data_IF_414072689388
#
_entry.id   IF_414072689388
#
_cell.length_a   1.000
_cell.length_b   1.000
_cell.length_c   1.000
_cell.angle_alpha   90.00
_cell.angle_beta   90.00
_cell.angle_gamma   90.00
#
_symmetry.space_group_name_H-M   'P 1'
#
loop_
_entity.id
_entity.type
_entity.pdbx_description
1 polymer ?
#
# COMPACT_ATOMS: atom_id res chain seq x y z
N UNK A 1 53.15 48.47 34.92
CA UNK A 1 52.92 47.32 35.19
C UNK A 1 51.32 47.31 34.73
N UNK A 2 50.94 46.66 33.34
CA UNK A 2 49.80 46.29 32.82
C UNK A 2 48.80 45.15 33.50
N UNK A 3 48.24 45.49 34.11
CA UNK A 3 46.92 44.00 34.27
C UNK A 3 45.76 43.59 33.11
N UNK A 4 45.92 42.59 32.87
CA UNK A 4 45.11 42.34 31.80
C UNK A 4 44.36 41.46 32.44
N UNK A 5 43.53 41.54 32.32
CA UNK A 5 41.95 41.39 32.66
C UNK A 5 41.46 39.97 31.90
N UNK A 6 41.47 38.77 32.07
CA UNK A 6 40.74 37.60 31.73
C UNK A 6 39.31 37.61 31.72
N UNK A 7 38.70 38.05 30.63
CA UNK A 7 37.24 37.73 30.55
C UNK A 7 37.08 36.22 29.59
N UNK A 8 36.78 35.42 31.35
CA UNK A 8 36.27 34.16 30.89
C UNK A 8 34.55 34.11 30.48
N UNK A 9 34.80 34.08 28.87
CA UNK A 9 33.01 33.72 28.71
C UNK A 9 32.40 32.39 29.19
N UNK A 10 31.17 32.68 29.80
CA UNK A 10 30.71 31.05 30.28
C UNK A 10 29.93 31.25 28.91
N UNK A 11 29.67 30.26 28.13
CA UNK A 11 29.42 29.85 27.12
C UNK A 11 27.86 28.98 28.23
N UNK A 12 27.15 29.44 28.64
CA UNK A 12 25.93 28.76 28.85
C UNK A 12 25.37 27.82 28.12
N UNK A 13 24.95 26.76 28.73
CA UNK A 13 24.13 25.94 27.52
C UNK A 13 23.17 26.25 27.41
N UNK A 14 22.44 26.34 26.11
CA UNK A 14 21.10 26.80 25.27
C UNK A 14 20.42 25.68 26.04
N UNK A 15 19.59 26.51 26.93
CA UNK A 15 18.39 25.14 27.18
C UNK A 15 17.32 25.22 26.40
N UNK A 16 17.42 24.12 24.84
CA UNK A 16 16.21 23.78 24.49
C UNK A 16 14.79 23.54 24.67
N UNK A 17 14.34 24.91 24.45
CA UNK A 17 12.68 24.96 25.16
C UNK A 17 11.85 23.60 24.68
N UNK A 18 11.13 23.41 25.70
CA UNK A 18 10.09 22.42 25.15
C UNK A 18 8.89 22.92 24.03
N UNK A 19 9.32 22.16 23.07
CA UNK A 19 7.82 22.94 22.13
C UNK A 19 6.58 21.74 21.65
N UNK A 20 5.55 21.89 21.73
CA UNK A 20 4.40 21.47 21.23
C UNK A 20 4.09 21.42 19.36
N UNK A 21 4.90 20.38 18.91
CA UNK A 21 4.37 20.08 17.61
C UNK A 21 2.74 19.43 17.62
N UNK A 22 2.08 20.21 16.37
CA UNK A 22 0.76 19.08 16.34
C UNK A 22 0.83 18.98 14.78
N UNK A 23 0.52 17.83 14.64
CA UNK A 23 0.45 16.75 13.37
C UNK A 23 -0.63 16.21 13.08
N UNK A 24 -1.50 16.55 11.53
CA UNK A 24 -2.80 15.63 11.21
C UNK A 24 -2.23 14.57 10.28
N UNK A 25 -2.40 13.44 11.11
CA UNK A 25 -2.52 12.27 10.44
C UNK A 25 -3.90 11.53 9.84
N UNK A 26 -3.78 11.08 8.54
CA UNK A 26 -4.80 10.88 7.94
C UNK A 26 -4.77 9.31 6.79
N UNK A 27 -6.13 8.73 6.72
CA UNK A 27 -6.07 8.10 5.18
C UNK A 27 -7.90 8.50 5.06
N UNK A 28 -7.51 7.87 3.72
CA UNK A 28 -9.49 8.14 3.08
C UNK A 28 -9.66 7.19 3.27
N UNK A 29 -9.29 5.79 3.33
CA UNK A 29 -9.88 4.55 3.73
C UNK A 29 -10.06 4.57 5.26
N UNK A 30 -10.72 3.99 6.39
CA UNK A 30 -10.99 2.91 7.64
C UNK A 30 -10.25 2.39 8.27
N UNK A 31 -10.15 3.08 9.55
CA UNK A 31 -9.27 2.37 10.27
C UNK A 31 -10.67 0.85 11.06
N UNK A 32 -9.74 -0.43 11.14
CA UNK A 32 -10.84 -1.31 10.89
C UNK A 32 -10.65 -2.71 9.95
N UNK A 33 -11.71 -2.63 8.78
CA UNK A 33 -11.38 -2.80 8.08
C UNK A 33 -10.41 -3.09 6.78
N UNK A 34 -9.35 -2.31 7.50
CA UNK A 34 -8.34 -1.78 6.57
C UNK A 34 -6.87 -1.92 7.27
N UNK A 35 -6.44 -2.79 7.25
CA UNK A 35 -5.13 -3.48 8.12
C UNK A 35 -3.90 -1.68 7.91
N UNK A 36 -3.46 -1.53 6.88
CA UNK A 36 -2.47 -0.37 7.35
C UNK A 36 -2.91 0.85 7.59
N UNK A 37 -4.45 1.25 7.74
CA UNK A 37 -5.02 1.97 8.28
C UNK A 37 -5.02 1.91 10.14
N UNK A 38 -5.61 0.69 10.10
CA UNK A 38 -5.38 0.33 11.58
C UNK A 38 -4.47 -0.23 12.46
N UNK A 39 -3.27 -0.08 11.92
CA UNK A 39 -1.91 -0.27 12.22
C UNK A 39 -1.07 1.05 12.42
N UNK A 40 -1.39 2.26 11.41
CA UNK A 40 -1.79 3.47 11.40
C UNK A 40 -1.89 3.97 13.16
N UNK A 41 -3.56 3.99 12.95
CA UNK A 41 -3.89 4.47 14.52
C UNK A 41 -3.61 3.90 15.74
N UNK A 42 -3.28 2.76 15.63
CA UNK A 42 -2.99 1.61 16.67
C UNK A 42 -1.58 1.49 17.06
N UNK A 43 -0.61 1.94 16.34
CA UNK A 43 0.97 1.77 16.27
C UNK A 43 1.36 2.89 15.91
N UNK A 44 1.20 3.92 15.01
CA UNK A 44 1.73 4.94 14.66
C UNK A 44 1.68 6.28 15.42
N UNK A 45 0.25 6.61 15.59
CA UNK A 45 -0.27 7.22 16.25
C UNK A 45 0.18 7.34 17.73
N UNK A 46 -0.04 6.34 18.83
CA UNK A 46 0.54 6.34 19.98
C UNK A 46 2.10 5.93 20.49
N UNK A 47 2.91 5.56 19.22
CA UNK A 47 4.20 5.52 19.43
C UNK A 47 5.16 6.68 19.21
N UNK A 48 4.56 7.45 18.38
CA UNK A 48 4.95 8.53 17.69
C UNK A 48 5.15 9.82 19.10
N UNK A 49 3.74 9.65 19.94
CA UNK A 49 3.59 10.54 21.01
C UNK A 49 4.57 10.02 21.85
N UNK A 50 4.78 8.82 22.05
CA UNK A 50 5.40 8.23 23.39
C UNK A 50 7.05 8.14 23.24
N UNK A 51 7.16 8.08 22.08
CA UNK A 51 8.84 8.40 21.58
C UNK A 51 9.15 9.63 21.97
N UNK A 52 8.38 10.51 21.47
CA UNK A 52 8.84 11.96 21.41
C UNK A 52 8.80 12.66 23.10
N UNK A 53 7.78 12.03 23.54
CA UNK A 53 7.89 12.49 24.49
C UNK A 53 8.44 11.75 25.76
N UNK A 54 9.39 10.66 25.67
CA UNK A 54 10.31 9.80 26.30
C UNK A 54 12.04 10.48 25.92
N UNK A 55 11.69 10.31 24.67
CA UNK A 55 13.43 10.59 24.31
C UNK A 55 13.64 11.80 24.09
N UNK A 56 12.75 12.87 23.49
CA UNK A 56 13.00 14.60 23.56
C UNK A 56 12.68 15.15 24.47
N UNK A 57 13.10 16.86 23.89
CA UNK A 57 12.13 17.50 24.83
C UNK A 57 11.05 17.84 24.52
N UNK A 58 10.98 17.84 23.27
CA UNK A 58 9.44 18.40 22.58
C UNK A 58 7.91 16.99 23.16
N UNK A 59 7.16 18.19 22.82
CA UNK A 59 5.86 17.33 22.87
C UNK A 59 4.96 17.55 21.61
N UNK A 60 4.16 16.08 21.30
CA UNK A 60 3.63 15.92 20.36
C UNK A 60 1.87 15.59 19.86
N UNK A 61 0.97 16.72 19.69
CA UNK A 61 -0.06 16.48 19.61
C UNK A 61 -0.44 16.13 18.22
N UNK A 62 -1.17 14.95 17.98
CA UNK A 62 -1.68 14.19 17.18
C UNK A 62 -3.70 14.48 16.77
N UNK A 63 -3.68 15.02 15.77
CA UNK A 63 -5.15 14.87 15.10
C UNK A 63 -5.35 13.77 13.69
N UNK A 64 -6.10 12.85 14.32
CA UNK A 64 -6.61 12.06 13.41
C UNK A 64 -7.82 11.82 12.67
N UNK A 65 -7.52 11.38 11.34
CA UNK A 65 -8.63 11.79 10.09
C UNK A 65 -8.58 10.56 9.29
N UNK A 66 -9.53 9.08 9.90
CA UNK A 66 -9.74 7.98 8.74
C UNK A 66 -11.39 8.15 7.79
N UNK A 67 -11.32 7.17 7.44
CA UNK A 67 -12.11 7.03 6.74
C UNK A 67 -12.93 8.19 5.57
N UNK A 68 -12.22 9.14 5.39
CA UNK A 68 -12.71 10.24 4.32
C UNK A 68 -12.54 11.65 5.31
N UNK A 69 -13.00 11.64 6.65
CA UNK A 69 -12.73 12.60 7.51
C UNK A 69 -12.13 14.06 7.19
N UNK A 70 -11.06 13.69 6.49
CA UNK A 70 -10.01 14.82 6.52
C UNK A 70 -10.09 14.67 4.72
N UNK A 71 -10.19 13.81 4.17
CA UNK A 71 -9.31 13.84 2.57
C UNK A 71 -10.06 12.31 2.28
N UNK A 72 -10.47 11.94 1.22
CA UNK A 72 -11.07 10.90 0.46
C UNK A 72 -9.58 10.08 0.02
N UNK A 73 -10.18 9.04 -0.19
CA UNK A 73 -9.26 8.03 -0.94
C UNK A 73 -8.43 8.67 -2.18
N UNK A 74 -9.08 9.21 -3.29
CA UNK A 74 -8.42 9.88 -4.21
C UNK A 74 -8.05 11.02 -3.65
N UNK A 75 -8.26 11.77 -2.67
CA UNK A 75 -7.65 13.07 -2.36
C UNK A 75 -6.33 13.08 -1.30
N UNK A 76 -6.19 11.70 -1.28
CA UNK A 76 -5.25 11.81 0.44
C UNK A 76 -3.67 12.46 -0.11
N UNK A 77 -3.08 11.95 -1.14
CA UNK A 77 -2.21 12.35 -2.06
C UNK A 77 -2.21 13.88 -2.00
N UNK A 78 -3.07 14.73 -2.60
CA UNK A 78 -2.95 16.06 -2.58
C UNK A 78 -3.14 16.43 -0.74
N UNK A 79 -4.30 15.96 0.10
CA UNK A 79 -4.13 16.61 0.94
C UNK A 79 -3.13 16.94 1.65
N UNK A 80 -1.92 15.56 1.69
CA UNK A 80 -0.50 15.93 2.19
C UNK A 80 0.44 17.13 1.32
N UNK A 81 0.34 17.02 -0.30
CA UNK A 81 1.33 17.77 -0.66
C UNK A 81 0.68 19.30 -0.27
N UNK A 82 -0.74 19.64 -0.27
CA UNK A 82 -0.95 20.72 0.44
C UNK A 82 -1.21 21.48 1.54
N UNK A 83 -0.66 20.14 2.54
CA UNK A 83 -0.36 20.22 4.01
C UNK A 83 -1.49 20.01 4.63
N UNK A 84 -2.57 20.06 4.02
CA UNK A 84 -4.30 19.65 4.83
C UNK A 84 -3.65 18.45 5.71
N UNK A 85 -3.34 17.21 5.77
CA UNK A 85 -2.78 16.38 6.20
C UNK A 85 -0.95 16.55 6.42
N UNK A 86 -0.40 16.41 7.34
CA UNK A 86 0.93 16.15 7.59
C UNK A 86 1.81 15.07 7.41
N UNK A 87 0.82 14.06 7.40
CA UNK A 87 1.24 12.54 7.38
C UNK A 87 -0.41 11.99 6.59
N UNK A 88 0.06 10.87 5.49
CA UNK A 88 -0.65 10.22 4.76
C UNK A 88 -0.73 9.20 4.71
N UNK A 89 -1.13 7.91 4.76
CA UNK A 89 -1.37 6.39 4.35
C UNK A 89 -1.98 6.35 3.17
N UNK A 90 -2.33 5.87 2.09
CA UNK A 90 -3.09 5.50 0.85
C UNK A 90 -2.63 4.48 -0.18
N UNK A 91 -3.40 3.82 -0.63
CA UNK A 91 -3.17 3.13 -1.77
C UNK A 91 -2.60 3.98 -3.01
N UNK A 92 -1.59 3.59 -3.57
CA UNK A 92 -0.86 3.98 -4.73
C UNK A 92 -2.10 4.00 -6.53
N UNK A 93 -2.59 2.79 -6.01
CA UNK A 93 -3.88 2.08 -7.45
C UNK A 93 -5.13 3.11 -7.32
N UNK A 94 -5.25 4.25 -6.55
CA UNK A 94 -5.92 4.91 -6.70
C UNK A 94 -5.33 6.06 -7.09
N UNK A 95 -4.34 6.25 -7.29
CA UNK A 95 -3.14 7.19 -8.30
C UNK A 95 -2.71 6.66 -9.45
N UNK A 96 -3.19 6.25 -10.61
CA UNK A 96 -2.32 5.60 -11.25
C UNK A 96 -1.50 6.15 -12.56
N UNK A 97 -2.56 7.23 -12.68
CA UNK A 97 -1.69 8.56 -13.65
C UNK A 97 -0.82 9.25 -13.29
N UNK A 98 -0.35 9.75 -11.88
CA UNK A 98 0.32 10.54 -10.64
C UNK A 98 1.86 9.37 -10.68
N UNK A 99 1.08 8.12 -9.94
CA UNK A 99 1.70 7.51 -9.24
C UNK A 99 2.10 6.25 -10.05
N UNK A 100 2.48 6.21 -11.57
CA UNK A 100 2.02 5.05 -12.40
C UNK A 100 3.38 3.95 -12.22
N UNK A 101 4.75 4.22 -11.61
CA UNK A 101 5.27 3.40 -11.22
C UNK A 101 5.65 3.20 -9.74
N UNK A 102 5.11 3.35 -9.07
CA UNK A 102 4.61 3.29 -7.79
C UNK A 102 3.92 2.01 -7.78
N UNK A 103 2.67 1.76 -8.93
CA UNK A 103 2.26 0.42 -9.48
C UNK A 103 3.41 -0.87 -9.76
N UNK A 104 4.66 -0.64 -9.75
CA UNK A 104 5.00 -1.60 -10.29
C UNK A 104 4.76 -3.27 -9.99
N UNK A 105 4.35 -3.68 -8.81
CA UNK A 105 4.08 -4.77 -8.30
C UNK A 105 2.17 -4.76 -8.96
N UNK A 106 1.74 -4.23 -9.38
CA UNK A 106 0.37 -4.44 -9.95
C UNK A 106 0.97 -5.33 -11.61
N UNK A 107 1.93 -4.26 -12.00
CA UNK A 107 2.12 -4.66 -13.07
C UNK A 107 3.40 -6.12 -13.95
N UNK A 108 3.35 -6.97 -12.50
CA UNK A 108 3.72 -8.59 -12.67
C UNK A 108 2.56 -8.82 -11.50
N UNK A 109 1.66 -9.30 -11.70
CA UNK A 109 0.85 -10.32 -10.64
C UNK A 109 1.57 -11.71 -10.89
N UNK A 110 1.05 -12.58 -9.43
CA UNK A 110 1.16 -14.01 -9.60
C UNK A 110 2.54 -13.85 -9.06
N UNK A 111 2.87 -12.95 -8.27
CA UNK A 111 3.93 -12.91 -7.26
C UNK A 111 3.69 -13.27 -5.99
N UNK A 112 4.98 -12.72 -4.94
CA UNK A 112 5.00 -13.73 -3.62
C UNK A 112 3.32 -13.34 -2.99
N UNK A 113 2.97 -14.39 -1.98
CA UNK A 113 1.69 -14.87 -1.85
C UNK A 113 1.41 -14.43 0.04
N UNK A 114 2.72 -13.96 0.68
CA UNK A 114 2.68 -13.78 2.10
C UNK A 114 2.85 -11.91 1.64
N UNK A 115 2.52 -11.37 2.93
CA UNK A 115 2.61 -9.96 2.63
C UNK A 115 3.93 -9.46 3.23
N UNK A 116 4.34 -10.04 4.27
CA UNK A 116 5.65 -9.85 4.53
C UNK A 116 6.73 -10.07 4.04
N UNK A 117 6.87 -10.98 2.83
CA UNK A 117 7.92 -11.15 1.57
C UNK A 117 7.57 -10.21 0.56
N UNK A 118 6.20 -9.98 0.59
CA UNK A 118 5.48 -8.33 -0.73
C UNK A 118 6.26 -7.21 -0.17
N UNK A 119 5.79 -6.58 1.04
CA UNK A 119 6.61 -5.46 1.68
C UNK A 119 7.65 -5.66 1.69
N UNK A 120 8.71 -6.52 2.14
CA UNK A 120 9.98 -6.80 2.33
C UNK A 120 10.69 -6.54 1.10
N UNK A 121 10.54 -7.23 -0.18
CA UNK A 121 10.75 -7.35 -1.63
C UNK A 121 10.21 -5.68 -1.88
N UNK A 122 9.52 -5.04 -1.83
CA UNK A 122 8.90 -3.94 -2.20
C UNK A 122 10.03 -2.63 -1.54
N UNK A 123 10.21 -2.82 -0.44
CA UNK A 123 10.99 -1.64 0.13
C UNK A 123 12.33 -1.86 -0.30
N UNK A 124 13.33 -3.38 -0.90
CA UNK A 124 14.17 -3.08 -1.80
C UNK A 124 14.15 -2.50 -3.11
N UNK A 125 13.26 -3.15 -3.73
CA UNK A 125 12.93 -2.05 -4.82
C UNK A 125 13.22 -0.65 -4.62
N UNK A 126 12.29 -0.16 -3.57
CA UNK A 126 12.61 1.23 -3.58
C UNK A 126 14.14 1.81 -3.29
N UNK A 127 14.53 1.20 -2.35
CA UNK A 127 15.86 1.12 -1.84
C UNK A 127 16.42 1.48 -2.80
N UNK A 128 16.77 0.27 -3.99
CA UNK A 128 17.71 -0.06 -5.44
C UNK A 128 17.26 1.12 -6.03
N UNK A 129 15.79 1.56 -5.99
CA UNK A 129 15.62 2.39 -7.44
C UNK A 129 15.39 4.24 -6.65
N UNK A 130 16.42 4.68 -6.14
CA UNK A 130 15.67 6.30 -5.85
C UNK A 130 15.17 6.92 -6.49
N UNK A 131 15.10 7.11 -7.62
CA UNK A 131 13.90 7.39 -8.58
C UNK A 131 12.57 7.60 -7.95
N UNK A 132 12.12 6.44 -7.32
CA UNK A 132 10.49 6.50 -6.72
C UNK A 132 10.78 7.29 -5.56
N UNK A 133 11.21 7.38 -4.38
CA UNK A 133 11.26 8.34 -3.67
C UNK A 133 11.88 9.77 -4.29
N UNK A 134 12.27 10.32 -5.03
CA UNK A 134 12.67 11.47 -5.13
C UNK A 134 11.71 12.06 -6.33
N UNK A 135 10.88 10.92 -6.66
CA UNK A 135 9.24 11.27 -7.57
C UNK A 135 8.17 11.72 -6.37
N UNK A 136 8.35 11.41 -5.20
CA UNK A 136 7.58 11.53 -4.37
C UNK A 136 7.70 13.11 -3.52
N UNK A 137 9.05 13.70 -3.93
CA UNK A 137 9.57 14.13 -3.33
C UNK A 137 9.25 15.80 -4.20
N UNK A 138 9.75 15.45 -5.70
CA UNK A 138 10.42 16.59 -6.76
C UNK A 138 9.06 16.87 -7.18
N UNK A 139 7.71 15.88 -7.39
CA UNK A 139 6.75 15.93 -8.04
C UNK A 139 5.47 16.32 -7.14
N UNK A 140 4.96 16.31 -5.92
CA UNK A 140 4.15 15.99 -5.01
C UNK A 140 4.68 16.80 -3.30
N UNK A 141 5.95 16.97 -3.22
CA UNK A 141 6.54 17.65 -1.68
C UNK A 141 6.52 16.75 -0.64
N UNK A 142 6.73 15.39 -1.12
CA UNK A 142 6.27 14.45 -0.08
C UNK A 142 7.29 13.71 0.14
N UNK A 143 7.80 13.15 1.60
CA UNK A 143 8.38 12.73 1.97
C UNK A 143 8.03 10.86 2.76
N UNK A 144 9.19 9.86 1.66
CA UNK A 144 8.02 8.57 2.16
C UNK A 144 8.73 7.94 3.19
N UNK A 145 7.84 7.84 4.16
CA UNK A 145 8.11 6.96 5.69
C UNK A 145 7.85 5.83 5.67
N UNK A 146 7.05 5.07 4.52
CA UNK A 146 6.67 3.63 4.73
C UNK A 146 6.63 3.39 3.71
N UNK A 147 6.51 1.72 3.40
CA UNK A 147 6.16 0.98 1.91
C UNK A 147 5.33 0.00 2.60
N UNK A 148 3.86 -0.12 2.37
CA UNK A 148 2.99 -1.65 2.75
C UNK A 148 1.90 -1.72 1.56
N UNK A 149 1.12 -2.26 2.17
CA UNK A 149 0.38 -2.77 0.91
C UNK A 149 -0.70 -4.10 1.37
N UNK A 150 -1.17 -4.92 0.58
CA UNK A 150 -2.01 -5.39 0.71
C UNK A 150 -1.90 -7.20 0.94
N UNK A 151 -2.76 -7.95 1.65
CA UNK A 151 -2.49 -9.62 1.42
C UNK A 151 -2.62 -10.05 0.02
N UNK A 152 -2.75 -11.13 -0.39
CA UNK A 152 -3.18 -12.51 -1.43
C UNK A 152 -4.04 -11.81 -2.06
N UNK A 153 -4.36 -11.04 -3.38
CA UNK A 153 -5.69 -10.78 -4.25
C UNK A 153 -6.14 -12.23 -4.89
N UNK A 154 -7.58 -12.52 -4.63
CA UNK A 154 -8.30 -13.47 -5.47
C UNK A 154 -9.44 -12.89 -5.84
N UNK A 155 -10.15 -13.82 -6.25
CA UNK A 155 -11.33 -13.48 -6.78
C UNK A 155 -12.83 -13.67 -5.75
N UNK A 156 -13.50 -13.41 -5.21
CA UNK A 156 -15.13 -13.33 -4.74
C UNK A 156 -16.11 -13.06 -6.01
N UNK A 157 -17.16 -13.81 -5.45
CA UNK A 157 -17.95 -14.16 -6.91
C UNK A 157 -19.41 -14.06 -6.25
N UNK A 158 -20.46 -13.42 -7.25
CA UNK A 158 -22.07 -13.93 -6.66
C UNK A 158 -22.37 -15.41 -7.75
N UNK A 159 -21.55 -15.48 -8.86
CA UNK A 159 -22.20 -16.59 -9.59
C UNK A 159 -20.79 -18.25 -9.43
N UNK A 160 -20.89 -19.29 -9.74
CA UNK A 160 -20.05 -20.04 -9.71
C UNK A 160 -19.23 -20.60 -10.77
N UNK A 161 -18.25 -20.35 -10.99
CA UNK A 161 -17.05 -20.88 -12.29
C UNK A 161 -15.62 -21.58 -11.86
N UNK A 162 -15.32 -22.20 -13.29
CA UNK A 162 -14.29 -23.79 -13.02
C UNK A 162 -12.79 -22.79 -13.86
N UNK A 163 -13.65 -22.00 -15.23
CA UNK A 163 -12.72 -21.84 -16.03
C UNK A 163 -12.88 -20.58 -16.56
N UNK A 164 -11.78 -19.84 -17.39
CA UNK A 164 -11.54 -18.27 -17.68
C UNK A 164 -12.69 -18.15 -18.61
N UNK A 165 -12.89 -19.49 -19.48
CA UNK A 165 -14.41 -19.41 -20.14
C UNK A 165 -15.43 -18.63 -19.53
N UNK A 166 -15.50 -19.10 -18.12
CA UNK A 166 -17.52 -19.33 -17.56
C UNK A 166 -16.97 -17.96 -16.99
N UNK A 167 -15.96 -17.22 -16.80
CA UNK A 167 -16.13 -15.74 -16.13
C UNK A 167 -15.91 -14.50 -17.55
N UNK A 168 -16.22 -14.86 -19.18
CA UNK A 168 -16.50 -13.94 -19.99
C UNK A 168 -17.52 -13.73 -20.34
N UNK A 169 -17.14 -11.93 -20.32
CA UNK A 169 -18.42 -11.24 -19.95
C UNK A 169 -19.04 -10.78 -18.71
N UNK A 170 -18.33 -11.69 -17.63
CA UNK A 170 -19.21 -11.40 -16.40
C UNK A 170 -18.25 -9.92 -15.82
N UNK A 171 -19.23 -9.42 -15.35
CA UNK A 171 -18.72 -7.73 -14.91
C UNK A 171 -18.50 -8.49 -12.91
N UNK A 172 -16.64 -8.04 -13.23
CA UNK A 172 -16.14 -7.89 -11.92
C UNK A 172 -15.54 -6.58 -11.71
N UNK A 173 -15.49 -6.04 -10.12
CA UNK A 173 -14.96 -5.06 -9.95
C UNK A 173 -13.59 -5.48 -9.55
N UNK A 174 -12.44 -4.29 -9.41
CA UNK A 174 -11.40 -4.25 -8.96
C UNK A 174 -11.00 -2.33 -8.75
N UNK A 175 -9.73 -2.83 -8.35
CA UNK A 175 -8.92 -0.87 -8.32
C UNK A 175 -8.01 -0.37 -9.79
N UNK A 176 -8.19 0.28 -10.13
CA UNK A 176 -7.16 0.46 -11.25
C UNK A 176 -6.09 -0.58 -11.63
N UNK A 177 -5.09 -0.54 -11.27
CA UNK A 177 -4.12 -1.07 -11.64
C UNK A 177 -4.31 -2.74 -11.81
N UNK A 178 -5.34 -3.34 -11.23
CA UNK A 178 -5.85 -4.44 -11.32
C UNK A 178 -6.90 -5.49 -12.54
N UNK A 179 -7.15 -4.03 -12.95
CA UNK A 179 -8.56 -4.17 -14.34
C UNK A 179 -7.93 -5.18 -15.26
N UNK A 180 -6.67 -4.63 -16.10
CA UNK A 180 -5.97 -5.58 -16.83
C UNK A 180 -6.06 -7.09 -16.48
N UNK A 181 -5.86 -7.59 -15.23
CA UNK A 181 -5.86 -8.84 -15.08
C UNK A 181 -6.88 -9.87 -15.26
N UNK A 182 -8.37 -8.79 -14.81
CA UNK A 182 -9.66 -9.43 -15.31
C UNK A 182 -10.05 -9.31 -16.62
N UNK A 183 -9.02 -8.62 -17.73
CA UNK A 183 -9.35 -7.98 -18.83
C UNK A 183 -8.66 -9.33 -19.64
N UNK A 184 -7.78 -9.92 -19.44
CA UNK A 184 -6.95 -10.95 -19.70
C UNK A 184 -7.49 -12.50 -19.70
N UNK A 185 -8.78 -12.85 -18.73
CA UNK A 185 -9.16 -13.88 -18.96
C UNK A 185 -11.09 -13.42 -19.27
N UNK A 186 -11.15 -12.62 -20.14
CA UNK A 186 -12.30 -11.71 -20.82
C UNK A 186 -13.72 -11.33 -20.21
N UNK A 187 -13.01 -10.59 -18.63
CA UNK A 187 -14.14 -10.17 -17.92
C UNK A 187 -14.51 -8.61 -18.36
N UNK A 188 -15.24 -8.33 -18.26
CA UNK A 188 -15.85 -6.68 -18.04
C UNK A 188 -15.60 -6.00 -16.68
N UNK A 189 -13.64 -5.35 -16.79
CA UNK A 189 -13.78 -5.00 -15.69
C UNK A 189 -14.45 -3.46 -15.07
N UNK A 190 -14.84 -3.36 -14.03
CA UNK A 190 -15.58 -2.76 -13.19
C UNK A 190 -14.55 -1.80 -12.17
N UNK A 191 -14.41 -0.31 -12.46
CA UNK A 191 -13.19 0.64 -11.70
C UNK A 191 -14.19 0.56 -10.12
N UNK A 192 -14.09 -0.01 -9.22
CA UNK A 192 -15.05 0.45 -7.99
C UNK A 192 -14.08 1.25 -6.22
N UNK A 193 -14.80 1.70 -5.66
CA UNK A 193 -14.06 1.58 -4.13
C UNK A 193 -15.07 0.89 -3.25
N UNK A 194 -13.99 0.31 -1.97
CA UNK A 194 -14.26 -0.35 -1.31
C UNK A 194 -15.58 -0.28 -0.57
N UNK A 195 -15.92 1.24 0.10
CA UNK A 195 -16.95 1.54 0.58
C UNK A 195 -18.05 1.26 -0.05
N UNK A 196 -18.22 1.37 -1.55
CA UNK A 196 -19.31 1.15 -2.72
C UNK A 196 -19.41 -0.18 -3.10
N UNK A 197 -18.91 -1.21 -2.75
CA UNK A 197 -18.85 -2.48 -2.93
C UNK A 197 -19.75 -3.06 -2.89
N UNK A 198 -20.53 -3.65 -1.72
CA UNK A 198 -21.41 -3.97 -0.51
C UNK A 198 -22.50 -4.10 -1.42
N UNK A 199 -23.35 -2.52 -1.31
CA UNK A 199 -24.72 -2.05 -2.25
C UNK A 199 -24.38 -2.57 -3.70
N UNK A 200 -23.27 -2.18 -4.41
CA UNK A 200 -22.63 -2.54 -6.06
C UNK A 200 -22.74 -3.97 -6.28
N UNK A 201 -22.12 -4.94 -5.15
CA UNK A 201 -22.41 -6.55 -5.51
C UNK A 201 -23.92 -6.64 -5.20
N UNK A 202 -24.42 -6.28 -4.10
CA UNK A 202 -25.47 -6.70 -3.46
C UNK A 202 -26.85 -6.38 -4.95
N UNK A 203 -27.23 -5.13 -5.46
CA UNK A 203 -27.68 -4.70 -6.51
C UNK A 203 -26.90 -5.27 -8.11
N UNK A 204 -26.11 -5.91 -8.02
CA UNK A 204 -25.62 -6.64 -9.30
C UNK A 204 -25.42 -5.49 -10.40
N UNK A 205 -24.60 -4.46 -10.29
CA UNK A 205 -23.96 -3.80 -10.90
C UNK A 205 -22.80 -4.33 -11.23
N UNK A 206 -22.37 -5.21 -10.34
CA UNK A 206 -21.33 -6.63 -10.87
C UNK A 206 -21.22 -7.62 -10.20
N UNK A 207 -20.86 -8.83 -10.91
CA UNK A 207 -21.07 -10.09 -10.16
C UNK A 207 -19.70 -10.73 -9.01
N UNK A 208 -18.63 -10.00 -9.02
CA UNK A 208 -17.59 -10.66 -8.46
C UNK A 208 -16.81 -9.15 -7.79
N UNK A 209 -16.00 -9.24 -7.01
CA UNK A 209 -14.52 -8.39 -6.68
C UNK A 209 -13.51 -9.10 -6.70
N UNK A 210 -12.24 -8.88 -7.06
CA UNK A 210 -10.92 -8.77 -7.05
C UNK A 210 -10.54 -8.52 -6.06
N UNK A 211 -10.04 -8.67 -4.70
CA UNK A 211 -9.90 -8.70 -3.19
C UNK A 211 -9.21 -9.38 -2.48
N UNK A 212 -8.43 -9.16 -1.99
CA UNK A 212 -7.79 -10.04 -0.60
C UNK A 212 -9.10 -10.63 0.76
N UNK A 213 -8.79 -11.75 1.10
CA UNK A 213 -9.64 -12.12 2.28
C UNK A 213 -9.88 -11.46 3.64
N UNK A 214 -9.11 -10.91 3.68
CA UNK A 214 -9.01 -9.86 4.93
C UNK A 214 -10.04 -8.80 5.17
N UNK A 215 -10.10 -8.05 3.66
CA UNK A 215 -11.05 -7.03 3.63
C UNK A 215 -12.77 -7.06 2.89
N UNK A 216 -12.57 -8.51 2.01
CA UNK A 216 -13.41 -8.81 1.82
C UNK A 216 -14.76 -9.67 3.01
N UNK A 217 -13.86 -10.78 3.31
CA UNK A 217 -15.03 -10.69 4.95
C UNK A 217 -15.29 -9.18 6.10
N UNK A 218 -14.52 -8.47 5.76
CA UNK A 218 -14.56 -7.39 6.87
C UNK A 218 -15.77 -6.78 6.47
N UNK A 219 -15.63 -6.23 4.85
CA UNK A 219 -17.00 -5.22 4.03
C UNK A 219 -18.07 -6.15 3.80
N UNK A 220 -17.98 -7.81 4.32
CA UNK A 220 -19.20 -8.26 4.16
C UNK A 220 -19.56 -8.43 3.10
N UNK A 221 -18.39 -8.39 1.48
CA UNK A 221 -18.54 -8.96 0.43
C UNK A 221 -19.29 -10.33 0.48
N UNK A 222 -18.65 -10.99 0.86
CA UNK A 222 -19.33 -13.05 0.92
C UNK A 222 -21.16 -13.09 0.73
N UNK A 223 -21.77 -11.48 1.85
CA UNK A 223 -22.74 -12.03 1.68
C UNK A 223 -24.24 -11.96 0.72
N UNK A 224 -23.66 -11.08 -0.42
CA UNK A 224 -23.21 -10.92 -2.18
C UNK A 224 -23.00 -11.56 -2.94
N UNK A 225 -21.78 -12.19 -2.92
CA UNK A 225 -21.21 -12.84 -3.22
C UNK A 225 -20.52 -14.28 -2.81
N UNK A 226 -20.81 -15.35 -2.49
CA UNK A 226 -20.61 -16.22 -1.78
C UNK A 226 -19.20 -17.16 -2.04
N UNK A 227 -19.06 -16.94 -3.20
CA UNK A 227 -17.92 -17.89 -3.85
C UNK A 227 -16.60 -16.86 -4.10
N UNK A 228 -15.58 -18.03 -3.52
CA UNK A 228 -14.30 -17.15 -3.11
C UNK A 228 -12.95 -18.05 -3.52
N UNK A 229 -12.64 -17.91 -5.09
CA UNK A 229 -11.76 -18.67 -5.50
C UNK A 229 -10.16 -18.02 -5.28
N UNK A 230 -9.65 -19.10 -4.30
CA UNK A 230 -7.93 -18.47 -4.13
C UNK A 230 -7.23 -18.43 -5.65
N UNK A 231 -7.12 -17.65 -6.20
CA UNK A 231 -6.15 -17.66 -7.34
C UNK A 231 -4.45 -17.23 -7.01
N UNK A 232 -4.21 -16.71 -6.27
CA UNK A 232 -2.85 -16.05 -5.54
C UNK A 232 -2.33 -14.80 -6.81
N UNK A 233 -2.86 -14.11 -7.07
CA UNK A 233 -2.21 -13.08 -7.91
C UNK A 233 -0.73 -12.83 -7.24
N UNK A 234 -0.90 -12.66 -5.86
CA UNK A 234 0.27 -12.41 -5.09
C UNK A 234 -0.21 -10.96 -3.81
N UNK A 235 0.45 -11.15 -2.77
CA UNK A 235 0.54 -10.26 -2.23
C UNK A 235 0.82 -8.76 -2.74
N UNK A 236 0.34 -7.35 -2.76
CA UNK A 236 0.87 -6.09 -2.97
C UNK A 236 1.38 -5.38 -1.92
N UNK A 237 2.72 -5.61 -1.95
CA UNK A 237 3.72 -5.22 -0.54
C UNK A 237 3.82 -3.33 -0.81
N UNK A 238 4.03 -3.02 -2.08
CA UNK A 238 3.95 -1.95 -2.48
C UNK A 238 3.32 -0.74 -2.68
N UNK A 239 2.10 -1.49 -2.80
CA UNK A 239 0.27 -0.84 -3.14
C UNK A 239 0.08 0.07 -1.93
N UNK A 240 0.46 0.13 -0.99
CA UNK A 240 0.60 1.13 -0.34
C UNK A 240 1.74 2.18 0.07
N UNK A 241 1.66 3.29 0.32
CA UNK A 241 2.87 4.34 0.48
C UNK A 241 2.14 4.89 2.00
N UNK A 242 3.04 5.29 2.96
CA UNK A 242 2.62 6.51 4.16
C UNK A 242 3.92 7.63 3.88
N UNK A 243 3.23 8.73 3.58
CA UNK A 243 4.20 9.91 2.79
C UNK A 243 4.24 11.22 4.03
N UNK A 244 5.42 11.73 4.29
CA UNK A 244 4.61 13.01 5.01
C UNK A 244 5.64 14.47 4.21
N UNK A 245 4.18 15.33 4.51
CA UNK A 245 4.28 16.33 3.81
C UNK A 245 6.03 17.24 3.85
N UNK A 246 7.14 17.44 3.26
CA UNK A 246 8.69 17.57 3.27
C UNK A 246 8.36 19.22 4.05
N UNK A 247 7.56 19.88 3.83
CA UNK A 247 8.08 21.27 4.94
C UNK A 247 7.47 20.90 6.61
N UNK A 248 6.27 20.09 6.60
CA UNK A 248 6.12 19.49 7.88
C UNK A 248 7.28 18.42 8.65
N UNK A 249 7.91 18.02 7.65
CA UNK A 249 8.79 17.56 8.22
C UNK A 249 9.84 18.04 8.59
N UNK A 250 10.63 19.08 7.79
CA UNK A 250 11.70 20.05 7.76
C UNK A 250 11.10 21.09 8.95
N UNK A 251 10.60 21.18 9.04
CA UNK A 251 10.12 21.66 10.39
C UNK A 251 10.28 21.49 12.04
N UNK A 252 10.04 20.05 12.00
CA UNK A 252 10.60 19.47 13.14
C UNK A 252 12.06 18.72 13.28
N UNK A 253 12.52 19.42 15.02
CA UNK A 253 13.75 18.93 15.36
C UNK A 253 14.53 17.68 14.63
N UNK A 254 15.43 18.11 14.92
CA UNK A 254 16.05 16.25 14.04
C UNK A 254 16.13 15.04 14.80
N UNK A 255 15.85 15.33 16.12
CA UNK A 255 15.65 14.01 17.04
C UNK A 255 14.01 13.77 16.51
N UNK A 256 13.22 15.00 17.33
CA UNK A 256 11.63 14.40 16.41
C UNK A 256 11.83 13.40 15.11
N UNK A 257 12.19 14.46 13.95
CA UNK A 257 12.40 13.53 12.59
C UNK A 257 12.78 12.01 12.32
N UNK A 258 13.75 11.86 13.20
CA UNK A 258 14.49 11.01 13.37
C UNK A 258 13.91 9.79 14.10
N UNK A 259 12.98 9.77 14.99
CA UNK A 259 12.00 9.03 15.15
C UNK A 259 10.49 8.97 14.74
N UNK A 260 10.24 9.71 13.87
CA UNK A 260 9.34 9.89 12.77
C UNK A 260 9.09 8.83 11.53
N UNK A 261 10.82 8.78 11.56
CA UNK A 261 11.34 8.27 10.10
C UNK A 261 11.59 6.37 10.76
N UNK A 262 12.10 6.36 11.93
CA UNK A 262 12.33 4.99 12.31
C UNK A 262 10.66 4.42 12.85
N UNK A 263 9.87 5.14 13.39
CA UNK A 263 8.07 4.87 13.33
C UNK A 263 7.97 4.18 12.34
N UNK A 264 8.11 4.93 11.08
CA UNK A 264 7.83 4.86 9.55
C UNK A 264 8.15 3.11 9.21
N UNK A 265 9.71 2.83 9.88
CA UNK A 265 9.96 1.36 9.22
C UNK A 265 9.28 0.36 10.57
N UNK A 266 9.29 1.26 11.65
CA UNK A 266 8.70 -0.52 12.49
C UNK A 266 7.10 -0.30 11.84
N UNK A 267 6.62 0.54 11.07
CA UNK A 267 5.35 0.26 10.95
C UNK A 267 5.06 -0.55 9.38
N UNK A 268 6.15 -0.88 9.07
CA UNK A 268 6.34 -1.83 7.81
C UNK A 268 5.97 -2.80 8.16
N UNK A 269 6.76 -3.22 9.45
CA UNK A 269 6.82 -4.63 9.84
C UNK A 269 5.95 -5.26 10.45
N UNK A 270 5.42 -4.11 11.27
CA UNK A 270 4.06 -4.53 12.02
C UNK A 270 2.61 -4.72 11.30
N UNK A 271 2.53 -3.75 10.02
CA UNK A 271 1.44 -3.83 8.96
C UNK A 271 1.45 -5.02 8.42
N UNK A 272 2.70 -5.59 7.71
CA UNK A 272 3.16 -6.88 6.98
C UNK A 272 2.68 -7.99 8.06
N UNK A 273 2.85 -8.35 9.45
CA UNK A 273 2.64 -9.48 10.13
C UNK A 273 1.25 -9.29 10.68
N UNK A 274 0.63 -8.30 10.37
CA UNK A 274 -0.73 -8.07 11.11
C UNK A 274 -1.65 -8.53 9.60
N UNK A 275 -1.46 -8.27 8.19
CA UNK A 275 -1.54 -8.49 7.06
C UNK A 275 -1.76 -9.91 7.07
N UNK A 276 -0.36 -10.45 7.45
CA UNK A 276 -0.54 -12.38 6.88
C UNK A 276 -1.32 -13.05 7.85
N UNK A 277 -1.51 -12.32 9.21
CA UNK A 277 -2.41 -12.45 10.37
C UNK A 277 -3.83 -12.51 10.01
N UNK A 278 -4.37 -11.18 9.66
CA UNK A 278 -5.53 -11.45 9.14
C UNK A 278 -6.03 -12.15 7.83
N UNK A 279 -5.34 -12.41 7.01
CA UNK A 279 -5.57 -12.97 5.56
C UNK A 279 -5.84 -14.19 6.19
N UNK A 280 -5.05 -15.14 7.14
CA UNK A 280 -5.40 -16.34 7.72
C UNK A 280 -7.05 -16.31 7.95
N UNK A 281 -7.57 -15.40 9.53
CA UNK A 281 -8.42 -14.95 9.94
C UNK A 281 -9.48 -14.71 8.98
N UNK A 282 -9.04 -13.81 7.68
CA UNK A 282 -10.08 -13.85 7.00
C UNK A 282 -10.72 -14.90 6.30
N UNK A 283 -10.00 -15.67 5.92
CA UNK A 283 -10.31 -17.20 4.67
C UNK A 283 -10.97 -18.16 6.10
N UNK A 284 -10.51 -18.02 7.17
CA UNK A 284 -11.19 -18.89 8.49
C UNK A 284 -12.66 -18.29 8.47
N UNK A 285 -12.48 -17.29 8.39
CA UNK A 285 -13.70 -16.19 8.36
C UNK A 285 -15.52 -16.77 7.49
N UNK A 286 -15.00 -16.61 6.39
CA UNK A 286 -15.09 -16.51 5.19
C UNK A 286 -16.21 -17.82 5.04
N UNK A 287 -15.31 -18.50 5.60
CA UNK A 287 -15.85 -20.45 5.60
C UNK A 287 -16.69 -20.68 6.62
N UNK A 288 -16.17 -19.98 7.94
CA UNK A 288 -17.56 -19.95 9.04
C UNK A 288 -18.60 -19.06 8.87
N UNK A 289 -18.77 -18.08 7.89
CA UNK A 289 -19.62 -17.34 7.24
C UNK A 289 -20.63 -18.39 6.37
N UNK A 290 -20.40 -19.48 5.86
CA UNK A 290 -20.91 -20.40 4.65
C UNK A 290 -20.53 -19.96 3.60
N UNK A 291 -19.48 -19.13 3.28
CA UNK A 291 -18.69 -18.72 2.00
C UNK A 291 -18.02 -20.15 1.09
N UNK A 292 -18.19 -20.24 -0.07
CA UNK A 292 -17.24 -21.35 -0.38
C UNK A 292 -16.19 -20.97 -0.84
N UNK A 293 -14.98 -21.23 -0.45
CA UNK A 293 -14.02 -21.22 -0.41
C UNK A 293 -13.32 -22.54 -1.42
N UNK A 294 -12.22 -21.80 -2.36
CA UNK A 294 -12.18 -22.84 -3.10
C UNK A 294 -10.88 -22.65 -3.76
N UNK A 295 -9.92 -23.61 -3.85
CA UNK A 295 -8.56 -23.26 -5.03
C UNK A 295 -8.74 -23.14 -6.03
N UNK A 296 -8.27 -22.34 -6.96
CA UNK A 296 -8.33 -22.37 -8.64
C UNK A 296 -7.41 -23.65 -9.38
N UNK A 297 -8.04 -24.20 -10.05
CA UNK A 297 -7.31 -25.38 -10.76
C UNK A 297 -5.66 -24.73 -10.94
N UNK A 298 -5.21 -25.59 -10.92
CA UNK A 298 -3.48 -25.37 -10.94
C UNK A 298 -3.35 -24.95 -12.82
N UNK A 299 -3.91 -25.97 -13.66
CA UNK A 299 -4.08 -25.58 -14.96
C UNK A 299 -4.58 -24.18 -15.74
N UNK A 300 -5.79 -24.23 -14.77
CA UNK A 300 -6.09 -23.01 -15.25
C UNK A 300 -5.86 -21.27 -14.67
N UNK A 301 -4.86 -21.39 -13.12
CA UNK A 301 -4.09 -20.71 -12.86
C UNK A 301 -3.02 -20.32 -13.59
N UNK A 302 -2.60 -21.07 -14.34
CA UNK A 302 -1.25 -21.18 -15.46
C UNK A 302 -1.70 -20.64 -16.58
N UNK A 303 -2.84 -21.16 -16.93
CA UNK A 303 -3.69 -20.29 -17.95
C UNK A 303 -3.70 -18.87 -18.20
N UNK A 304 -4.05 -18.41 -16.82
CA UNK A 304 -4.18 -16.95 -16.38
C UNK A 304 -2.65 -16.15 -16.29
N UNK A 305 -2.11 -17.01 -15.80
CA UNK A 305 -0.55 -16.27 -15.86
C UNK A 305 0.02 -15.98 -17.33
N UNK A 306 -0.06 -17.16 -17.99
CA UNK A 306 0.27 -17.16 -19.17
C UNK A 306 -0.34 -16.05 -20.52
N UNK A 307 -1.91 -15.94 -20.24
CA UNK A 307 -2.47 -14.67 -20.85
C UNK A 307 -1.78 -13.08 -20.02
N UNK A 308 -0.93 -13.07 -19.09
CA UNK A 308 -0.04 -12.00 -18.65
C UNK A 308 1.12 -12.29 -18.55
N UNK A 309 1.76 -12.57 -19.10
CA UNK A 309 3.18 -13.12 -19.24
C UNK A 309 3.87 -11.62 -20.22
N UNK A 310 3.42 -11.39 -21.12
CA UNK A 310 3.70 -9.71 -21.52
C UNK A 310 3.90 -8.57 -20.60
N UNK A 311 2.34 -9.07 -19.85
CA UNK A 311 1.88 -7.42 -19.30
C UNK A 311 3.42 -6.91 -18.29
N UNK A 312 3.67 -7.14 -17.77
CA UNK A 312 5.19 -6.69 -17.30
C UNK A 312 6.06 -5.20 -18.40
N UNK A 313 6.31 -5.80 -19.29
CA UNK A 313 7.31 -5.88 -20.06
C UNK A 313 6.31 -4.31 -20.70
N UNK A 314 4.90 -4.40 -20.97
CA UNK A 314 4.07 -3.42 -22.03
C UNK A 314 4.18 -2.00 -20.45
N UNK A 315 4.11 -2.11 -19.31
CA UNK A 315 3.93 -1.65 -18.41
C UNK A 315 5.01 -1.04 -18.47
N UNK A 316 6.43 -1.27 -18.19
CA UNK A 316 7.36 -1.01 -18.06
C UNK A 316 7.83 -0.32 -19.34
N UNK A 317 7.54 -0.53 -20.68
CA UNK A 317 7.53 0.66 -21.72
C UNK A 317 6.53 1.74 -22.11
N UNK A 318 5.39 1.39 -21.25
CA UNK A 318 4.45 2.24 -21.25
C UNK A 318 5.06 3.46 -20.51
N UNK A 319 5.86 3.57 -18.94
CA UNK A 319 6.52 3.92 -18.46
C UNK A 319 7.59 4.80 -19.44
N UNK A 320 8.43 3.91 -19.47
CA UNK A 320 9.96 4.60 -20.65
C UNK A 320 9.51 5.52 -21.07
N UNK A 321 8.09 5.37 -22.45
CA UNK A 321 7.83 6.16 -22.83
C UNK A 321 7.16 7.47 -22.53
N UNK A 322 7.12 7.48 -21.07
CA UNK A 322 6.76 9.10 -20.22
C UNK A 322 8.03 9.92 -20.23
N UNK A 323 9.08 8.95 -20.21
CA UNK A 323 10.30 9.49 -19.63
C UNK A 323 10.30 8.99 -18.02
N UNK A 324 9.92 7.65 -17.48
CA UNK A 324 9.98 7.52 -16.26
C UNK A 324 11.30 5.70 -16.56
N UNK A 325 11.84 5.81 -15.38
CA UNK A 325 13.20 3.99 -16.01
C UNK A 325 12.16 3.12 -15.41
N UNK A 326 11.07 2.70 -16.40
CA UNK A 326 10.01 1.55 -16.64
C UNK A 326 10.52 0.56 -16.14
N UNK A 327 11.48 0.17 -17.71
CA UNK A 327 12.41 -1.28 -18.12
C UNK A 327 13.42 -1.42 -16.74
N UNK A 328 14.22 -0.72 -16.00
CA UNK A 328 14.81 -0.71 -15.12
C UNK A 328 14.36 -0.76 -13.84
N UNK A 329 13.06 -0.12 -13.23
CA UNK A 329 12.09 -0.44 -11.80
C UNK A 329 11.72 -2.16 -12.05
N UNK A 330 11.01 -2.22 -13.33
CA UNK A 330 10.67 -3.84 -13.48
C UNK A 330 11.74 -4.71 -13.65
N UNK A 331 12.41 -5.02 -13.97
CA UNK A 331 13.86 -5.41 -14.43
C UNK A 331 14.27 -5.51 -12.89
N UNK A 332 14.40 -4.67 -12.00
CA UNK A 332 14.93 -4.40 -10.32
C UNK A 332 13.78 -5.33 -9.41
N UNK A 333 12.61 -4.95 -9.80
CA UNK A 333 11.51 -5.96 -9.08
C UNK A 333 11.75 -7.61 -9.33
N UNK A 334 11.43 -7.34 -10.85
CA UNK A 334 11.90 -9.24 -11.32
C UNK A 334 13.03 -9.86 -10.44
N UNK A 335 14.13 -9.02 -10.60
CA UNK A 335 15.52 -10.03 -10.12
C UNK A 335 15.59 -9.89 -9.01
N UNK A 336 14.66 -9.06 -7.92
CA UNK A 336 15.04 -8.84 -6.59
C UNK A 336 13.90 -9.90 -5.55
N UNK A 337 12.98 -10.48 -6.51
CA UNK A 337 11.99 -11.27 -6.40
C UNK A 337 12.32 -12.73 -6.71
N UNK A 338 13.52 -12.87 -7.81
CA UNK A 338 14.10 -14.17 -8.04
C UNK A 338 14.89 -14.36 -6.79
N UNK A 339 15.48 -13.29 -6.39
CA UNK A 339 16.98 -13.78 -5.68
C UNK A 339 16.21 -14.05 -4.23
N UNK A 340 14.74 -13.67 -4.11
CA UNK A 340 14.59 -13.88 -2.71
C UNK A 340 14.34 -15.88 -2.92
N UNK A 341 14.63 -16.39 -4.02
CA UNK A 341 14.06 -17.73 -4.14
C UNK A 341 12.49 -17.81 -4.51
N UNK A 342 11.88 -17.21 -5.12
CA UNK A 342 10.01 -17.15 -5.47
C UNK A 342 10.61 -17.21 -7.30
N UNK A 343 9.79 -18.17 -7.18
CA UNK A 343 9.48 -18.90 -8.85
C UNK A 343 8.11 -18.47 -9.27
N UNK A 344 8.21 -17.48 -10.03
CA UNK A 344 7.22 -16.97 -11.31
C UNK A 344 6.34 -18.40 -11.91
N UNK A 345 5.18 -18.08 -11.46
CA UNK A 345 4.85 -18.98 -12.98
C UNK A 345 4.85 -18.83 -14.21
N UNK A 346 5.15 -18.00 -14.66
CA UNK A 346 5.43 -17.93 -16.13
C UNK A 346 6.64 -17.00 -16.15
N UNK A 347 7.43 -16.74 -17.14
CA UNK A 347 8.82 -16.16 -17.47
C UNK A 347 8.73 -14.58 -17.80
N UNK A 348 8.90 -14.01 -16.75
CA UNK A 348 8.51 -12.28 -17.47
C UNK A 348 9.79 -11.93 -17.81
N UNK A 349 9.43 -11.59 -19.18
CA UNK A 349 10.94 -10.26 -19.58
C UNK A 349 10.98 -9.27 -19.62
N UNK A 350 11.22 -8.33 -19.30
CA UNK A 350 11.95 -6.43 -19.75
C UNK A 350 12.59 -6.49 -20.95
N UNK A 351 12.27 -6.21 -21.97
CA UNK A 351 12.99 -5.75 -22.83
C UNK A 351 13.78 -4.26 -22.60
#
# INVERSE_FOLDING_TARGET
>A
MRRLLFIVLFALPGHAVAELFTLRIGSGHPAGPTVYVTVMRDFVVPELKRRVAEETEHELRIVEGYGGSIASVAETLEAVQIGILDIGAFCVCFEPAKLFLHNFQYFAPFGPQDAQEGIRLSRQVYDRNPWLAKQLEESYGQRLLAVNGFDNYHLGSSVEWESLADLRGVKVAGAGPNLPWLESAGVIPVQSTLPDGYMALQTGVYSGWLMFPSSYFAYKFHEPAPYYTLIGFGAMGGAVIMTMNARSLDRLPADVRQIVEEVGREYEVRAARELDVRQIAGLENLRAAGATVRDLPEAVRREWAESLSDFPNRMAKEADSRGMPGSEIMRSYIEITAESGYEWPVDYTIE
#
